data_IF_843953614929
#
_entry.id   IF_843953614929
#
_cell.length_a   1.000
_cell.length_b   1.000
_cell.length_c   1.000
_cell.angle_alpha   90.00
_cell.angle_beta   90.00
_cell.angle_gamma   90.00
#
_symmetry.space_group_name_H-M   'P 1'
#
loop_
_entity.id
_entity.type
_entity.pdbx_description
1 polymer ?
#
# COMPACT_ATOMS: atom_id res chain seq x y z
N UNK A 1 -30.15 0.57 61.45
CA UNK A 1 -28.59 -0.48 61.74
C UNK A 1 -29.36 -1.59 62.45
N UNK A 2 -29.48 -2.01 63.59
CA UNK A 2 -29.47 -2.60 64.72
C UNK A 2 -31.26 -3.41 64.50
N UNK A 3 -31.72 -2.62 63.66
CA UNK A 3 -33.35 -3.55 63.66
C UNK A 3 -33.41 -4.39 62.04
N UNK A 4 -32.70 -3.94 61.12
CA UNK A 4 -32.51 -4.45 59.90
C UNK A 4 -31.32 -5.43 59.98
N UNK A 5 -30.64 -5.69 60.67
CA UNK A 5 -30.24 -6.69 61.09
C UNK A 5 -30.83 -7.77 61.65
N UNK A 6 -31.48 -7.48 62.74
CA UNK A 6 -32.46 -8.26 63.29
C UNK A 6 -33.69 -8.99 62.58
N UNK A 7 -34.41 -8.04 61.38
CA UNK A 7 -34.55 -8.62 60.51
C UNK A 7 -34.41 -9.67 59.89
N UNK A 8 -33.16 -9.21 59.07
CA UNK A 8 -32.81 -10.24 58.43
C UNK A 8 -31.61 -11.47 58.76
N UNK A 9 -31.48 -11.31 60.02
CA UNK A 9 -31.71 -12.87 60.97
C UNK A 9 -32.61 -13.36 61.36
N UNK A 10 -33.56 -12.78 61.49
CA UNK A 10 -35.05 -13.54 61.69
C UNK A 10 -35.64 -14.11 60.40
N UNK A 11 -35.38 -14.14 59.25
CA UNK A 11 -35.51 -14.46 57.89
C UNK A 11 -34.67 -15.16 57.35
N UNK A 12 -33.44 -14.96 57.73
CA UNK A 12 -32.02 -16.54 57.67
C UNK A 12 -32.72 -17.61 58.65
N UNK A 13 -33.00 -17.84 60.01
CA UNK A 13 -33.24 -18.43 60.37
C UNK A 13 -34.61 -19.05 60.28
N UNK A 14 -35.45 -18.73 59.89
CA UNK A 14 -36.93 -19.23 59.32
C UNK A 14 -36.58 -20.26 58.05
N UNK A 15 -35.40 -19.56 57.16
CA UNK A 15 -34.80 -20.21 55.96
C UNK A 15 -34.43 -21.41 56.40
N UNK A 16 -33.44 -21.31 57.17
CA UNK A 16 -32.71 -22.45 57.76
C UNK A 16 -33.45 -23.53 58.05
N UNK A 17 -34.36 -23.05 59.72
CA UNK A 17 -35.33 -23.66 59.79
C UNK A 17 -36.62 -24.28 59.05
N UNK A 18 -37.15 -24.10 57.41
CA UNK A 18 -37.50 -24.56 56.62
C UNK A 18 -36.66 -25.10 55.47
N UNK A 19 -35.44 -25.19 55.31
CA UNK A 19 -34.64 -26.18 54.70
C UNK A 19 -33.97 -27.37 55.51
N UNK A 20 -34.20 -27.33 56.79
CA UNK A 20 -33.98 -28.29 57.19
C UNK A 20 -34.98 -29.17 57.69
N UNK A 21 -36.14 -28.33 57.86
CA UNK A 21 -37.77 -29.24 57.65
C UNK A 21 -37.55 -30.38 56.39
N UNK A 22 -37.50 -29.43 55.06
CA UNK A 22 -36.95 -29.77 53.41
C UNK A 22 -36.31 -31.20 53.68
N UNK A 23 -34.96 -31.14 54.03
CA UNK A 23 -33.88 -32.62 54.09
C UNK A 23 -34.37 -33.37 54.73
N UNK A 24 -35.70 -32.80 56.47
CA UNK A 24 -36.01 -33.83 56.53
C UNK A 24 -36.60 -34.96 56.67
N UNK A 25 -37.78 -34.26 55.38
CA UNK A 25 -38.91 -34.93 54.26
C UNK A 25 -38.01 -35.43 53.03
N UNK A 26 -37.12 -34.76 52.70
CA UNK A 26 -36.36 -35.49 51.48
C UNK A 26 -35.13 -37.14 52.08
N UNK A 27 -35.25 -36.87 53.15
CA UNK A 27 -34.17 -38.23 54.06
C UNK A 27 -35.57 -39.02 54.35
N UNK A 28 -36.23 -38.97 54.59
CA UNK A 28 -37.52 -39.64 55.29
C UNK A 28 -38.36 -40.39 53.47
N UNK A 29 -38.13 -39.46 52.65
CA UNK A 29 -38.50 -40.12 51.54
C UNK A 29 -37.46 -40.86 50.55
N UNK A 30 -36.05 -40.52 50.76
CA UNK A 30 -35.53 -41.65 50.11
C UNK A 30 -35.39 -42.66 50.95
N UNK A 31 -35.58 -42.73 52.68
CA UNK A 31 -35.61 -43.83 52.95
C UNK A 31 -37.14 -45.05 52.94
N UNK A 32 -38.40 -44.19 52.61
CA UNK A 32 -39.77 -44.81 51.84
C UNK A 32 -39.35 -45.66 50.56
N UNK A 33 -38.24 -44.65 49.73
CA UNK A 33 -37.96 -45.49 48.22
C UNK A 33 -36.88 -46.56 48.18
N UNK A 34 -35.98 -46.63 49.19
CA UNK A 34 -35.10 -47.19 49.41
C UNK A 34 -35.60 -48.55 50.09
N UNK A 35 -37.17 -48.47 50.66
CA UNK A 35 -37.62 -49.74 51.43
C UNK A 35 -38.38 -50.35 49.96
N UNK A 36 -39.09 -49.37 49.04
CA UNK A 36 -39.65 -49.63 48.22
C UNK A 36 -39.30 -50.00 46.65
N UNK A 37 -37.92 -50.44 47.17
CA UNK A 37 -36.54 -50.82 45.93
C UNK A 37 -37.44 -51.96 45.36
N UNK A 38 -37.99 -52.40 44.18
CA UNK A 38 -37.84 -53.72 44.01
C UNK A 38 -36.87 -54.50 43.93
N UNK A 39 -37.01 -55.42 44.08
CA UNK A 39 -36.31 -56.81 44.20
C UNK A 39 -36.49 -57.44 42.74
N UNK A 40 -35.98 -57.03 41.77
CA UNK A 40 -36.21 -57.53 40.39
C UNK A 40 -35.66 -58.90 40.25
N UNK A 41 -36.81 -59.80 39.89
CA UNK A 41 -36.37 -61.44 39.56
C UNK A 41 -35.28 -61.41 38.22
N UNK A 42 -34.18 -61.96 38.35
CA UNK A 42 -33.21 -62.23 37.72
C UNK A 42 -33.91 -62.50 35.84
N UNK A 43 -34.62 -63.28 35.96
CA UNK A 43 -35.34 -62.79 34.47
C UNK A 43 -35.89 -61.68 33.86
N UNK A 44 -36.07 -61.34 34.99
CA UNK A 44 -36.79 -59.57 34.35
C UNK A 44 -35.98 -58.35 33.54
N UNK A 45 -34.86 -58.81 34.59
CA UNK A 45 -33.44 -57.37 34.09
C UNK A 45 -32.93 -58.37 33.09
N UNK A 46 -32.77 -59.80 32.72
CA UNK A 46 -31.90 -60.40 31.69
C UNK A 46 -32.92 -59.99 30.68
N UNK A 47 -34.48 -60.32 31.02
CA UNK A 47 -35.27 -60.17 29.42
C UNK A 47 -35.13 -58.41 29.04
N UNK A 48 -35.69 -57.76 29.76
CA UNK A 48 -35.59 -56.08 29.80
C UNK A 48 -34.31 -55.57 29.19
N UNK A 49 -33.59 -56.30 29.39
CA UNK A 49 -31.56 -55.79 28.66
C UNK A 49 -31.70 -56.94 27.41
N UNK A 50 -32.53 -57.82 27.28
CA UNK A 50 -32.52 -58.66 25.89
C UNK A 50 -33.64 -57.81 24.86
N UNK A 51 -34.83 -57.33 25.36
CA UNK A 51 -35.34 -56.11 24.24
C UNK A 51 -35.16 -55.08 24.13
N UNK A 52 -34.40 -54.23 24.97
CA UNK A 52 -33.39 -53.83 24.49
C UNK A 52 -32.56 -53.25 23.78
N UNK A 53 -31.44 -54.35 23.41
CA UNK A 53 -30.56 -54.79 22.35
C UNK A 53 -31.23 -55.16 21.37
N UNK A 54 -32.54 -56.30 21.36
CA UNK A 54 -32.99 -56.14 19.93
C UNK A 54 -33.93 -55.14 19.53
N UNK A 55 -34.22 -54.31 20.32
CA UNK A 55 -34.65 -52.62 19.89
C UNK A 55 -33.80 -52.13 19.43
N UNK A 56 -32.41 -51.99 20.09
CA UNK A 56 -31.06 -51.13 19.04
C UNK A 56 -30.90 -52.00 18.16
N UNK A 57 -31.00 -53.16 18.14
CA UNK A 57 -30.43 -53.91 16.51
C UNK A 57 -31.68 -53.34 15.60
N UNK A 58 -32.93 -53.69 15.75
CA UNK A 58 -33.82 -52.80 14.82
C UNK A 58 -33.94 -51.37 14.72
N UNK A 59 -33.31 -50.63 16.02
CA UNK A 59 -33.36 -49.09 15.24
C UNK A 59 -32.13 -49.35 14.56
N UNK A 60 -30.88 -49.72 14.88
CA UNK A 60 -29.84 -49.70 13.88
C UNK A 60 -29.62 -50.07 12.48
N UNK A 61 -30.87 -51.08 11.55
CA UNK A 61 -31.23 -51.82 10.47
C UNK A 61 -32.95 -51.10 9.88
N UNK A 62 -33.56 -50.64 10.63
CA UNK A 62 -34.78 -49.88 10.07
C UNK A 62 -34.21 -48.56 9.70
N UNK A 63 -33.69 -47.73 10.21
CA UNK A 63 -33.21 -46.61 9.43
C UNK A 63 -32.87 -47.30 7.98
N UNK A 64 -33.29 -46.53 7.12
CA UNK A 64 -32.91 -46.21 5.76
C UNK A 64 -31.59 -45.74 5.35
N UNK A 65 -30.70 -46.12 6.05
CA UNK A 65 -29.16 -45.65 5.94
C UNK A 65 -28.58 -47.17 4.88
N UNK A 66 -27.82 -46.48 3.85
CA UNK A 66 -27.01 -47.27 3.04
C UNK A 66 -26.30 -48.98 3.61
N UNK A 67 -26.06 -48.41 5.02
CA UNK A 67 -25.28 -49.67 5.50
C UNK A 67 -26.12 -50.19 6.44
N UNK A 68 -26.43 -51.55 6.58
CA UNK A 68 -26.80 -52.04 7.15
C UNK A 68 -25.91 -52.25 9.01
N UNK A 69 -25.90 -52.26 10.06
CA UNK A 69 -24.73 -52.23 11.33
C UNK A 69 -25.85 -53.75 11.55
N UNK A 70 -24.63 -54.49 11.84
CA UNK A 70 -24.62 -55.78 12.95
C UNK A 70 -23.81 -55.46 13.90
N UNK A 71 -24.67 -55.07 15.00
CA UNK A 71 -24.23 -55.43 16.43
C UNK A 71 -23.76 -57.03 15.96
N UNK A 72 -22.54 -57.56 16.81
CA UNK A 72 -21.75 -58.79 16.99
C UNK A 72 -20.64 -59.09 18.25
N UNK A 73 -20.46 -59.63 18.49
CA UNK A 73 -19.17 -59.84 19.59
C UNK A 73 -19.75 -59.12 20.69
N UNK A 74 -21.45 -59.23 21.33
CA UNK A 74 -21.83 -58.87 22.67
C UNK A 74 -20.88 -59.48 23.95
N UNK A 75 -20.50 -59.06 24.67
CA UNK A 75 -20.12 -59.58 25.68
C UNK A 75 -20.42 -58.52 26.95
N UNK A 76 -20.95 -59.42 27.61
CA UNK A 76 -21.62 -58.31 29.15
C UNK A 76 -20.81 -59.05 30.30
N UNK A 77 -20.32 -58.15 31.32
CA UNK A 77 -19.74 -58.37 32.36
C UNK A 77 -20.99 -57.66 33.67
N UNK A 78 -21.63 -58.66 33.46
CA UNK A 78 -22.70 -57.92 34.88
C UNK A 78 -22.04 -58.09 35.94
N UNK A 79 -22.02 -57.15 36.99
CA UNK A 79 -21.63 -56.82 38.55
C UNK A 79 -23.17 -56.31 39.39
N UNK A 80 -23.19 -57.27 39.95
CA UNK A 80 -24.51 -57.49 40.77
C UNK A 80 -24.27 -58.28 41.84
N UNK A 81 -25.12 -57.40 43.35
CA UNK A 81 -25.08 -58.17 44.43
C UNK A 81 -26.11 -59.23 43.73
N UNK A 82 -26.00 -60.46 44.67
CA UNK A 82 -27.44 -61.62 44.88
C UNK A 82 -27.51 -61.58 46.33
N UNK A 83 -28.99 -61.28 46.18
CA UNK A 83 -29.84 -61.37 47.55
C UNK A 83 -30.41 -63.03 47.16
N UNK A 84 -30.05 -64.24 48.13
CA UNK A 84 -31.43 -65.23 48.43
C UNK A 84 -32.06 -64.74 49.74
N UNK A 85 -33.05 -64.71 48.69
CA UNK A 85 -34.57 -64.34 50.06
C UNK A 85 -34.90 -65.80 50.50
N UNK A 86 -34.94 -66.21 51.60
CA UNK A 86 -34.83 -67.65 52.21
C UNK A 86 -36.23 -68.19 52.26
N UNK A 87 -37.12 -67.07 52.27
CA UNK A 87 -39.29 -67.53 52.48
C UNK A 87 -39.57 -67.77 51.41
N UNK A 88 -39.10 -67.05 49.98
CA UNK A 88 -39.41 -67.43 48.93
C UNK A 88 -38.42 -68.38 48.41
N UNK A 89 -37.53 -69.55 48.80
CA UNK A 89 -36.43 -69.79 47.74
C UNK A 89 -36.12 -69.34 46.50
N UNK A 90 -35.93 -68.00 46.46
CA UNK A 90 -36.17 -66.71 45.31
C UNK A 90 -34.63 -65.76 44.91
N UNK A 91 -33.69 -66.32 44.39
CA UNK A 91 -32.75 -65.14 44.33
C UNK A 91 -33.72 -64.13 43.09
N UNK A 92 -32.42 -63.12 44.02
CA UNK A 92 -32.95 -61.65 43.56
C UNK A 92 -31.71 -60.84 43.16
N UNK A 93 -31.28 -60.42 42.37
CA UNK A 93 -30.64 -59.11 41.93
C UNK A 93 -31.00 -57.55 42.94
N UNK A 94 -29.27 -57.34 43.20
CA UNK A 94 -29.58 -56.03 44.34
C UNK A 94 -28.97 -54.63 43.57
N UNK A 95 -29.77 -54.00 43.48
CA UNK A 95 -29.24 -52.70 42.59
C UNK A 95 -28.35 -51.94 43.97
N UNK A 96 -27.46 -51.38 43.24
CA UNK A 96 -26.80 -50.82 44.56
C UNK A 96 -27.64 -49.26 45.12
N UNK A 97 -27.54 -48.74 46.25
CA UNK A 97 -28.22 -47.84 46.50
C UNK A 97 -27.61 -46.35 46.08
N UNK A 98 -28.99 -45.49 45.80
CA UNK A 98 -28.29 -44.26 45.30
C UNK A 98 -27.00 -43.12 45.54
N UNK A 99 -27.06 -43.58 47.12
CA UNK A 99 -25.68 -43.23 48.11
C UNK A 99 -24.93 -44.07 48.04
N UNK A 100 -24.59 -45.15 47.45
CA UNK A 100 -23.36 -45.76 47.12
C UNK A 100 -22.52 -45.20 45.96
N UNK A 101 -21.32 -45.35 46.35
CA UNK A 101 -20.19 -44.50 46.12
C UNK A 101 -19.59 -45.88 44.91
N UNK A 102 -19.43 -46.04 44.26
CA UNK A 102 -19.36 -47.43 43.39
C UNK A 102 -17.78 -47.15 42.55
N UNK A 103 -16.66 -47.47 42.86
CA UNK A 103 -15.33 -47.44 42.47
C UNK A 103 -15.97 -48.10 40.61
N UNK A 104 -14.95 -47.18 39.99
CA UNK A 104 -14.76 -47.69 38.06
C UNK A 104 -15.25 -49.09 37.86
N UNK A 105 -13.99 -50.30 38.73
CA UNK A 105 -13.70 -51.44 38.72
C UNK A 105 -14.97 -52.48 39.21
N UNK A 106 -16.23 -51.53 39.84
CA UNK A 106 -17.50 -52.52 40.27
C UNK A 106 -17.97 -52.23 39.33
N UNK A 107 -17.84 -51.65 37.88
CA UNK A 107 -19.54 -51.12 37.36
C UNK A 107 -19.32 -52.46 36.53
N UNK A 108 -20.81 -52.44 36.04
CA UNK A 108 -20.85 -53.84 34.99
C UNK A 108 -20.46 -53.31 33.60
N UNK A 109 -19.78 -53.89 32.65
CA UNK A 109 -18.73 -53.35 31.35
C UNK A 109 -19.66 -54.46 30.34
N UNK A 110 -20.42 -53.59 29.22
CA UNK A 110 -20.83 -53.91 27.66
C UNK A 110 -19.78 -53.43 26.69
N UNK A 111 -19.35 -54.94 26.11
CA UNK A 111 -18.78 -54.48 25.28
C UNK A 111 -19.54 -55.37 24.37
N UNK A 112 -19.50 -54.91 23.11
CA UNK A 112 -19.55 -55.09 21.91
C UNK A 112 -18.97 -54.84 20.36
N UNK A 113 -19.06 -55.40 19.33
CA UNK A 113 -18.57 -55.18 17.62
C UNK A 113 -19.66 -54.59 16.91
N UNK A 114 -19.48 -53.39 16.35
CA UNK A 114 -20.72 -53.33 14.90
C UNK A 114 -19.76 -53.36 14.30
N UNK A 115 -20.33 -54.25 13.27
CA UNK A 115 -20.02 -54.37 12.43
C UNK A 115 -21.09 -54.02 10.52
N UNK A 116 -20.60 -53.11 10.23
CA UNK A 116 -20.90 -52.79 8.89
C UNK A 116 -20.76 -53.54 7.76
N UNK A 117 -21.97 -54.11 7.47
CA UNK A 117 -22.42 -54.81 5.93
C UNK A 117 -22.88 -54.17 5.19
N UNK A 118 -22.62 -54.14 4.18
CA UNK A 118 -22.72 -53.27 2.59
C UNK A 118 -24.27 -53.76 2.67
N UNK A 119 -25.10 -52.85 2.66
CA UNK A 119 -26.44 -52.98 2.19
C UNK A 119 -27.27 -53.57 1.00
N UNK A 120 -27.97 -54.11 0.50
CA UNK A 120 -28.32 -54.80 -0.57
C UNK A 120 -28.49 -53.26 -1.30
N UNK A 121 -28.03 -53.37 -2.77
CA UNK A 121 -28.49 -52.49 -3.48
C UNK A 121 -30.17 -52.06 -4.14
N UNK A 122 -30.46 -51.03 -3.49
CA UNK A 122 -32.02 -50.82 -3.93
C UNK A 122 -31.79 -49.94 -5.10
N UNK A 123 -32.12 -50.52 -5.79
CA UNK A 123 -32.33 -50.76 -7.44
C UNK A 123 -33.50 -49.45 -7.59
N UNK A 124 -33.27 -48.03 -7.75
CA UNK A 124 -33.72 -46.79 -8.24
C UNK A 124 -34.31 -45.68 -7.63
N UNK A 125 -32.83 -45.76 -6.51
CA UNK A 125 -32.89 -44.14 -6.47
C UNK A 125 -31.27 -43.97 -6.62
N UNK A 126 -31.30 -42.53 -7.18
CA UNK A 126 -29.65 -42.13 -7.64
C UNK A 126 -29.07 -41.91 -6.89
N UNK A 127 -27.37 -42.60 -6.08
CA UNK A 127 -26.86 -42.60 -5.12
C UNK A 127 -25.53 -41.74 -5.30
N UNK A 128 -25.79 -40.86 -4.40
CA UNK A 128 -25.18 -39.51 -4.15
C UNK A 128 -24.15 -39.69 -3.04
N UNK A 129 -23.22 -40.43 -3.52
CA UNK A 129 -21.83 -40.58 -2.80
C UNK A 129 -21.72 -39.22 -2.15
N UNK A 130 -21.64 -39.01 -0.62
CA UNK A 130 -20.96 -37.97 -0.45
C UNK A 130 -19.42 -38.21 0.11
N UNK A 131 -18.51 -36.72 -0.20
CA UNK A 131 -17.43 -37.02 -0.13
C UNK A 131 -17.07 -36.00 0.85
N UNK A 132 -16.29 -36.20 1.58
CA UNK A 132 -15.34 -34.85 2.80
C UNK A 132 -14.76 -34.03 2.36
N UNK A 133 -15.32 -32.70 2.39
CA UNK A 133 -14.78 -31.67 1.75
C UNK A 133 -13.62 -31.14 2.49
N UNK A 134 -12.43 -31.25 2.01
CA UNK A 134 -10.94 -31.07 2.47
C UNK A 134 -11.26 -29.31 2.84
N UNK A 135 -10.20 -29.70 3.81
CA UNK A 135 -9.62 -28.17 4.36
C UNK A 135 -8.57 -27.64 3.78
N UNK A 136 -9.10 -26.35 3.50
CA UNK A 136 -8.69 -25.08 2.77
C UNK A 136 -7.95 -24.20 3.12
N UNK A 137 -8.42 -24.05 4.74
CA UNK A 137 -8.14 -22.95 5.76
C UNK A 137 -6.50 -22.43 5.52
N UNK A 138 -6.30 -20.93 5.33
CA UNK A 138 -4.38 -20.54 5.17
C UNK A 138 -3.90 -21.32 3.61
N UNK A 139 -4.94 -21.99 2.95
CA UNK A 139 -3.91 -21.85 1.49
C UNK A 139 -3.83 -21.15 0.86
N UNK A 140 -3.29 -20.94 -0.23
CA UNK A 140 -3.32 -19.94 -1.33
C UNK A 140 -4.50 -20.38 -2.05
N UNK A 141 -4.56 -18.79 -2.99
CA UNK A 141 -6.20 -19.32 -3.57
C UNK A 141 -5.71 -20.64 -4.75
N UNK A 142 -4.72 -20.50 -5.50
CA UNK A 142 -4.49 -21.71 -6.10
C UNK A 142 -3.99 -22.99 -5.71
N UNK A 143 -3.61 -23.25 -4.25
CA UNK A 143 -3.44 -24.36 -3.72
C UNK A 143 -4.83 -24.98 -3.93
N UNK A 144 -5.74 -24.18 -2.99
CA UNK A 144 -7.23 -24.46 -2.30
C UNK A 144 -8.04 -24.95 -3.75
N UNK A 145 -7.84 -24.46 -5.29
CA UNK A 145 -8.52 -24.90 -5.85
C UNK A 145 -7.98 -25.94 -6.52
N UNK A 146 -6.36 -26.49 -6.50
CA UNK A 146 -5.86 -27.43 -6.84
C UNK A 146 -6.56 -28.65 -6.06
N UNK A 147 -6.94 -28.43 -4.52
CA UNK A 147 -7.51 -29.21 -3.70
C UNK A 147 -8.99 -29.66 -3.30
N UNK A 148 -9.93 -28.80 -4.26
CA UNK A 148 -10.71 -28.82 -4.42
C UNK A 148 -10.95 -29.54 -5.42
N UNK A 149 -10.58 -29.70 -6.78
CA UNK A 149 -10.23 -30.32 -7.67
C UNK A 149 -10.15 -32.10 -8.04
N UNK A 150 -9.00 -32.09 -6.89
CA UNK A 150 -8.10 -33.43 -6.46
C UNK A 150 -9.28 -34.50 -5.97
N UNK A 151 -10.07 -33.74 -5.04
CA UNK A 151 -11.30 -34.35 -4.27
C UNK A 151 -12.83 -34.79 -5.00
N UNK A 152 -12.50 -34.10 -6.24
CA UNK A 152 -13.73 -34.14 -6.87
C UNK A 152 -14.77 -33.21 -7.28
N UNK A 153 -14.91 -32.01 -6.35
CA UNK A 153 -15.56 -31.04 -5.93
C UNK A 153 -15.14 -29.98 -7.16
N UNK A 154 -16.38 -28.65 -7.18
CA UNK A 154 -16.09 -27.84 -7.91
C UNK A 154 -15.66 -26.58 -6.88
N UNK A 155 -15.31 -25.37 -7.76
CA UNK A 155 -14.63 -24.05 -7.09
C UNK A 155 -16.06 -23.32 -7.60
N UNK A 156 -16.99 -22.79 -6.48
CA UNK A 156 -17.65 -22.28 -6.39
C UNK A 156 -17.74 -20.50 -6.14
N UNK A 157 -18.52 -19.53 -5.60
CA UNK A 157 -18.59 -18.22 -5.80
C UNK A 157 -17.21 -18.08 -4.49
N UNK A 158 -16.22 -16.93 -5.57
CA UNK A 158 -14.81 -16.83 -4.56
C UNK A 158 -15.49 -15.12 -4.00
N UNK A 159 -15.02 -15.00 -2.89
CA UNK A 159 -15.99 -13.58 -2.09
C UNK A 159 -14.38 -13.06 -1.80
N UNK A 160 -14.42 -12.00 -1.66
CA UNK A 160 -13.32 -11.49 -0.78
C UNK A 160 -13.16 -10.75 0.37
N UNK A 161 -12.28 -10.56 1.58
CA UNK A 161 -12.13 -9.85 2.42
C UNK A 161 -11.09 -9.20 3.08
N UNK A 162 -11.04 -7.70 3.49
CA UNK A 162 -10.29 -7.22 3.61
C UNK A 162 -9.96 -7.04 5.32
N UNK A 163 -8.61 -7.53 4.89
CA UNK A 163 -8.13 -7.88 6.45
C UNK A 163 -6.50 -8.13 6.17
N UNK A 164 -5.85 -7.11 7.66
CA UNK A 164 -4.42 -7.07 7.59
C UNK A 164 -3.95 -8.37 8.73
N UNK A 165 -4.64 -9.54 9.35
CA UNK A 165 -4.58 -10.98 9.95
C UNK A 165 -3.87 -11.79 9.61
N UNK A 166 -3.99 -11.73 7.63
CA UNK A 166 -3.04 -13.00 7.38
C UNK A 166 -2.51 -12.54 5.68
N UNK A 167 -1.71 -13.37 5.55
CA UNK A 167 -1.32 -12.45 3.94
C UNK A 167 -1.94 -12.56 2.97
N UNK A 168 -2.24 -11.74 2.00
CA UNK A 168 -3.56 -11.54 0.96
C UNK A 168 -3.09 -12.61 -0.13
N UNK A 169 -4.27 -13.00 -0.35
CA UNK A 169 -4.25 -14.57 -1.39
C UNK A 169 -4.98 -15.54 -0.88
N UNK A 170 -5.05 -15.72 0.25
CA UNK A 170 -4.76 -17.11 1.57
C UNK A 170 -6.50 -17.12 1.65
N UNK A 171 -6.82 -18.54 1.86
CA UNK A 171 -8.13 -18.51 2.14
C UNK A 171 -8.94 -18.37 3.85
N UNK A 172 -9.75 -17.60 3.87
CA UNK A 172 -9.71 -17.55 5.23
C UNK A 172 -10.91 -18.07 5.66
N UNK A 173 -11.89 -18.62 4.94
CA UNK A 173 -12.95 -19.14 5.34
C UNK A 173 -13.75 -20.02 3.87
N UNK A 174 -14.45 -21.26 3.80
CA UNK A 174 -15.06 -22.06 2.81
C UNK A 174 -16.42 -22.53 3.31
N UNK A 175 -17.13 -22.59 2.36
CA UNK A 175 -18.89 -23.57 2.50
C UNK A 175 -18.52 -23.88 1.34
N UNK A 176 -18.92 -25.52 1.78
CA UNK A 176 -19.30 -26.10 2.92
C UNK A 176 -18.22 -25.67 3.66
N UNK A 177 -18.15 -26.04 5.28
CA UNK A 177 -17.28 -26.16 6.28
C UNK A 177 -16.27 -27.39 6.26
N UNK A 178 -14.98 -27.34 6.35
CA UNK A 178 -13.67 -28.30 6.27
C UNK A 178 -14.40 -29.63 7.08
N UNK A 179 -14.18 -30.08 6.35
CA UNK A 179 -14.32 -31.89 6.81
C UNK A 179 -15.92 -32.37 6.92
N UNK A 180 -16.67 -30.93 6.54
CA UNK A 180 -18.23 -32.02 6.40
C UNK A 180 -18.54 -32.50 5.07
N UNK A 181 -19.53 -33.58 4.94
CA UNK A 181 -20.10 -34.34 3.76
C UNK A 181 -20.85 -33.48 2.34
N UNK A 182 -20.57 -33.08 1.25
CA UNK A 182 -21.03 -32.50 0.59
C UNK A 182 -21.36 -33.58 -0.76
N UNK A 183 -22.02 -33.38 -1.86
CA UNK A 183 -22.16 -34.26 -2.73
C UNK A 183 -21.07 -34.11 -4.30
N UNK A 184 -20.65 -35.48 -4.66
CA UNK A 184 -19.59 -35.07 -5.53
C UNK A 184 -19.88 -33.54 -6.39
N UNK A 185 -18.72 -33.36 -7.15
CA UNK A 185 -19.05 -32.39 -7.21
C UNK A 185 -19.60 -30.56 -7.51
N UNK A 186 -20.08 -30.63 -5.89
CA UNK A 186 -20.33 -29.77 -5.28
C UNK A 186 -19.53 -28.20 -5.37
N UNK A 187 -20.45 -26.94 -5.58
CA UNK A 187 -19.21 -26.28 -5.25
C UNK A 187 -18.90 -25.91 -3.84
N UNK A 188 -17.76 -25.70 -3.82
CA UNK A 188 -16.79 -24.88 -2.59
C UNK A 188 -17.05 -23.64 -2.99
N UNK A 189 -17.36 -22.82 -2.65
CA UNK A 189 -16.99 -21.36 -2.19
C UNK A 189 -16.18 -20.80 -1.05
N UNK A 190 -15.33 -20.23 -1.49
CA UNK A 190 -13.92 -19.27 -0.90
C UNK A 190 -14.35 -17.94 -0.72
N UNK A 191 -13.90 -17.71 0.75
CA UNK A 191 -13.84 -16.02 1.40
C UNK A 191 -12.02 -16.26 0.91
N UNK A 192 -11.31 -15.09 0.56
CA UNK A 192 -9.70 -14.65 0.33
C UNK A 192 -9.97 -13.55 0.92
N UNK A 193 -8.61 -13.65 1.68
CA UNK A 193 -7.81 -12.57 2.03
C UNK A 193 -7.31 -11.16 1.07
N UNK A 194 -8.07 -9.97 1.10
CA UNK A 194 -7.44 -8.61 0.27
C UNK A 194 -7.03 -8.09 1.33
N UNK A 195 -5.99 -7.39 0.74
CA UNK A 195 -4.97 -6.61 1.78
C UNK A 195 -5.76 -5.04 1.94
N UNK A 196 -6.06 -5.15 3.30
CA UNK A 196 -6.49 -3.77 3.54
C UNK A 196 -5.61 -2.28 3.20
N UNK A 197 -6.58 -1.78 2.56
CA UNK A 197 -6.00 -0.70 2.01
C UNK A 197 -5.49 0.17 3.22
N UNK A 198 -4.35 0.67 3.26
CA UNK A 198 -3.74 1.53 4.71
C UNK A 198 -3.55 2.76 4.09
N UNK A 199 -4.81 3.53 4.29
CA UNK A 199 -4.81 4.77 3.96
C UNK A 199 -3.90 5.50 5.31
N UNK A 200 -3.62 7.33 4.71
CA UNK A 200 -3.05 8.30 5.53
C UNK A 200 -3.24 9.49 4.89
N UNK A 201 -3.73 10.33 6.20
CA UNK A 201 -3.83 11.85 6.00
C UNK A 201 -2.93 12.86 4.75
N UNK A 202 -2.96 13.17 3.58
CA UNK A 202 -1.83 13.52 2.59
C UNK A 202 -1.48 15.31 4.17
N UNK A 203 -0.11 15.22 3.97
CA UNK A 203 -0.08 16.93 5.11
C UNK A 203 0.15 17.95 4.17
N UNK A 204 -0.50 18.82 4.51
CA UNK A 204 -0.33 20.27 3.62
C UNK A 204 1.68 20.68 3.99
N UNK A 205 1.71 20.59 2.67
CA UNK A 205 3.08 21.05 2.14
C UNK A 205 3.50 22.39 2.17
N UNK A 206 2.62 22.91 1.87
CA UNK A 206 2.54 24.44 1.16
C UNK A 206 3.67 25.38 2.05
N UNK A 207 4.25 26.39 1.85
CA UNK A 207 5.60 27.32 2.27
C UNK A 207 6.09 26.21 2.73
N UNK A 208 6.64 24.71 2.68
CA UNK A 208 7.58 24.20 3.38
C UNK A 208 8.98 24.28 2.50
N UNK A 209 10.09 24.19 2.66
CA UNK A 209 11.02 24.29 1.77
C UNK A 209 10.87 22.94 1.40
N UNK A 210 11.33 22.52 -0.34
CA UNK A 210 11.29 21.07 -0.95
C UNK A 210 12.07 19.67 0.15
N UNK A 211 13.59 20.17 0.94
CA UNK A 211 13.47 19.58 1.94
C UNK A 211 12.77 18.46 2.75
N UNK A 212 12.00 19.85 3.80
CA UNK A 212 11.36 19.79 4.88
C UNK A 212 10.02 18.91 4.35
N UNK A 213 9.34 18.94 2.77
CA UNK A 213 8.66 18.48 2.16
C UNK A 213 8.60 17.06 2.21
N UNK A 214 10.04 16.79 1.83
CA UNK A 214 10.49 15.48 1.07
C UNK A 214 10.52 14.38 2.87
N UNK A 215 11.15 14.86 3.78
CA UNK A 215 11.22 14.41 5.19
C UNK A 215 10.08 13.62 5.82
N UNK A 216 8.86 15.28 5.37
CA UNK A 216 7.26 15.22 5.70
C UNK A 216 6.84 13.48 5.17
N UNK A 217 6.63 13.73 3.12
CA UNK A 217 6.34 13.12 2.40
C UNK A 217 7.13 11.20 3.19
N UNK A 218 8.34 10.92 3.50
CA UNK A 218 8.81 9.86 3.72
C UNK A 218 8.32 9.41 5.26
N UNK A 219 7.73 10.42 6.15
CA UNK A 219 7.72 9.76 7.56
C UNK A 219 6.46 9.37 7.53
N UNK A 220 5.43 9.81 6.73
CA UNK A 220 4.12 8.80 6.78
C UNK A 220 4.20 7.91 5.32
N UNK A 221 5.06 7.70 5.00
CA UNK A 221 5.40 6.63 3.93
C UNK A 221 4.66 7.10 2.53
N UNK A 222 4.90 8.38 2.18
CA UNK A 222 4.42 8.89 0.50
C UNK A 222 5.15 9.33 0.04
N UNK A 223 5.17 9.16 -1.50
CA UNK A 223 5.95 8.90 -2.49
C UNK A 223 6.44 10.45 -2.94
N UNK A 224 7.73 10.89 -3.24
CA UNK A 224 7.64 12.08 -3.96
C UNK A 224 7.50 11.62 -5.83
N UNK A 225 6.32 12.89 -5.85
CA UNK A 225 6.41 12.56 -7.14
C UNK A 225 7.33 13.65 -8.26
N UNK A 226 6.79 14.31 -9.46
CA UNK A 226 7.18 14.91 -10.13
C UNK A 226 7.47 16.49 -9.57
N UNK A 227 8.80 17.17 -9.84
CA UNK A 227 9.05 18.21 -9.26
C UNK A 227 8.72 19.37 -10.59
N UNK A 228 8.09 20.27 -9.97
CA UNK A 228 8.07 21.21 -11.05
C UNK A 228 8.13 22.80 -10.89
N UNK A 229 8.68 23.49 -11.29
CA UNK A 229 9.42 25.24 -11.02
C UNK A 229 7.97 26.38 -11.42
N UNK A 230 8.00 27.03 -10.49
CA UNK A 230 6.98 28.23 -11.09
C UNK A 230 7.09 29.32 -10.52
N UNK A 231 7.08 30.75 -11.10
CA UNK A 231 7.71 31.82 -10.78
C UNK A 231 6.90 31.90 -9.70
N UNK A 232 7.55 32.90 -8.11
CA UNK A 232 6.47 32.90 -7.39
C UNK A 232 7.35 34.48 -6.92
N UNK A 233 6.65 34.66 -5.30
CA UNK A 233 7.30 35.59 -4.67
C UNK A 233 7.97 34.79 -3.31
N UNK A 234 7.95 33.70 -3.19
CA UNK A 234 8.44 32.87 -1.98
C UNK A 234 9.90 32.58 -2.44
N UNK A 235 10.34 32.50 -1.30
CA UNK A 235 12.31 31.70 -1.32
C UNK A 235 12.02 31.04 -2.36
N UNK A 236 13.20 30.82 -3.08
CA UNK A 236 13.57 29.51 -4.01
C UNK A 236 13.34 27.82 -3.29
N UNK A 237 13.10 27.43 -3.91
CA UNK A 237 12.64 25.90 -3.47
C UNK A 237 11.87 25.75 -2.58
N UNK A 238 11.13 26.60 -1.96
CA UNK A 238 9.17 27.21 -1.24
C UNK A 238 8.53 26.09 -2.15
N UNK A 239 7.42 25.31 -1.99
CA UNK A 239 6.78 24.31 -2.36
C UNK A 239 5.28 25.66 -2.17
N UNK A 240 4.75 25.81 -3.34
CA UNK A 240 3.62 26.69 -3.72
C UNK A 240 2.56 25.83 -3.49
N UNK A 241 2.45 24.36 -4.57
CA UNK A 241 1.33 24.00 -4.70
C UNK A 241 1.80 22.42 -4.50
N UNK A 242 0.80 21.22 -3.96
CA UNK A 242 0.92 20.03 -4.07
C UNK A 242 -0.21 19.26 -5.19
N UNK A 243 -0.20 18.49 -5.59
CA UNK A 243 -0.93 17.61 -6.50
C UNK A 243 -2.19 16.89 -5.53
N UNK A 244 -2.32 16.32 -4.46
CA UNK A 244 -3.16 16.11 -3.76
C UNK A 244 -3.48 16.86 -2.91
N UNK A 245 -4.97 17.28 -2.08
CA UNK A 245 -5.06 18.14 -1.20
C UNK A 245 -4.72 17.96 0.15
N UNK A 246 -4.54 18.93 0.73
CA UNK A 246 -4.09 18.57 2.11
C UNK A 246 -5.59 18.07 2.94
N UNK A 247 -5.14 17.11 4.18
CA UNK A 247 -6.07 16.56 4.68
C UNK A 247 -6.93 15.25 4.01
N UNK A 248 -6.64 15.15 2.91
CA UNK A 248 -7.40 14.08 1.72
C UNK A 248 -6.86 12.71 2.08
N UNK A 249 -7.24 11.50 1.99
CA UNK A 249 -7.16 10.18 2.66
C UNK A 249 -6.85 9.49 1.49
N UNK A 250 -5.08 9.16 1.32
CA UNK A 250 -4.93 8.62 0.41
C UNK A 250 -4.06 7.01 0.55
N UNK A 251 -3.85 5.91 -0.57
CA UNK A 251 -3.12 5.51 0.03
C UNK A 251 -1.85 4.88 0.23
N UNK A 252 -1.08 4.68 1.17
CA UNK A 252 0.63 5.13 1.52
C UNK A 252 1.39 4.12 0.13
N UNK A 253 2.27 5.01 0.37
CA UNK A 253 3.03 4.91 -1.26
C UNK A 253 2.41 5.49 -2.41
N UNK A 254 1.23 6.51 -2.19
CA UNK A 254 0.47 7.44 -3.23
C UNK A 254 1.80 8.55 -3.44
N UNK A 255 1.94 8.90 -4.62
CA UNK A 255 2.80 9.54 -5.31
C UNK A 255 2.61 11.22 -5.09
N UNK A 256 2.89 11.90 -4.47
CA UNK A 256 2.77 13.37 -4.61
C UNK A 256 3.99 14.72 -5.25
N UNK A 257 3.07 14.90 -6.23
CA UNK A 257 3.70 15.82 -7.31
C UNK A 257 3.97 17.23 -6.62
N UNK A 258 4.61 18.18 -6.63
CA UNK A 258 5.09 19.56 -6.02
C UNK A 258 5.15 20.33 -7.48
N UNK A 259 4.78 21.87 -6.95
CA UNK A 259 5.28 22.52 -7.55
C UNK A 259 6.24 23.52 -6.77
N UNK A 260 7.30 24.08 -6.84
CA UNK A 260 8.17 24.88 -5.93
C UNK A 260 8.50 26.11 -6.83
N UNK A 261 8.74 27.01 -5.90
CA UNK A 261 9.40 28.87 -6.12
C UNK A 261 10.88 28.54 -7.21
N UNK A 262 10.57 29.13 -8.41
CA UNK A 262 12.00 29.46 -9.49
C UNK A 262 13.01 30.35 -8.40
N UNK A 263 14.20 29.92 -8.62
CA UNK A 263 15.19 30.68 -8.25
C UNK A 263 14.41 32.07 -9.33
N UNK A 264 14.83 33.20 -8.30
CA UNK A 264 14.76 34.27 -8.81
C UNK A 264 16.41 34.94 -9.92
N UNK A 265 16.19 35.15 -10.79
CA UNK A 265 16.83 35.92 -11.88
C UNK A 265 17.91 36.82 -11.40
N UNK A 266 19.11 36.87 -10.75
CA UNK A 266 19.45 38.28 -10.54
C UNK A 266 19.70 39.29 -10.83
N UNK A 267 18.99 40.64 -11.11
CA UNK A 267 19.58 41.54 -12.70
C UNK A 267 20.79 41.24 -12.89
N UNK A 268 20.99 41.28 -13.93
CA UNK A 268 22.68 41.39 -13.91
C UNK A 268 23.09 42.86 -13.66
N UNK A 269 24.45 43.48 -13.08
CA UNK A 269 24.41 44.42 -12.82
C UNK A 269 25.19 44.93 -14.35
N UNK A 270 24.23 45.66 -14.85
CA UNK A 270 25.00 46.05 -16.03
C UNK A 270 25.68 47.80 -15.77
N UNK A 271 27.36 47.77 -15.54
CA UNK A 271 27.64 48.71 -15.06
C UNK A 271 28.18 49.78 -16.15
N UNK A 272 27.70 50.97 -16.30
CA UNK A 272 27.47 51.97 -17.24
C UNK A 272 29.21 53.40 -17.13
N UNK A 273 28.98 52.80 -18.25
CA UNK A 273 30.04 54.57 -18.15
C UNK A 273 29.68 55.36 -19.30
N UNK A 274 30.37 56.70 -19.23
CA UNK A 274 29.90 57.53 -20.15
C UNK A 274 31.32 57.76 -21.28
N UNK A 275 30.51 57.89 -22.50
CA UNK A 275 31.49 57.89 -23.73
C UNK A 275 32.57 59.52 -23.69
N UNK A 276 33.90 59.45 -23.58
CA UNK A 276 34.74 60.28 -23.39
C UNK A 276 34.43 61.07 -24.99
N UNK A 277 35.28 62.84 -25.18
CA UNK A 277 34.76 63.01 -26.44
C UNK A 277 36.40 62.67 -26.76
N UNK A 278 36.39 62.32 -27.67
CA UNK A 278 37.37 61.98 -28.79
C UNK A 278 38.02 62.90 -29.13
N UNK A 279 36.55 63.54 -30.16
CA UNK A 279 37.00 64.84 -31.27
C UNK A 279 38.53 65.45 -30.81
N UNK A 280 39.30 65.76 -32.42
CA UNK A 280 40.17 66.64 -31.93
C UNK A 280 41.28 65.77 -31.51
N UNK A 281 41.58 64.80 -30.86
CA UNK A 281 42.37 63.94 -29.82
C UNK A 281 43.66 62.98 -31.38
N UNK A 282 44.69 63.40 -31.16
CA UNK A 282 45.68 62.05 -31.46
C UNK A 282 45.21 60.35 -31.80
N UNK A 283 45.30 59.57 -32.74
CA UNK A 283 44.66 58.29 -32.64
C UNK A 283 44.85 57.81 -30.96
N UNK A 284 46.57 57.82 -31.26
CA UNK A 284 46.93 57.02 -29.39
C UNK A 284 46.34 57.72 -28.66
N UNK A 285 45.78 58.87 -28.16
CA UNK A 285 45.79 59.34 -26.88
C UNK A 285 43.93 58.80 -26.41
N UNK A 286 43.16 58.78 -27.77
CA UNK A 286 42.20 58.49 -28.30
C UNK A 286 41.55 56.72 -27.50
N UNK A 287 42.49 56.15 -28.14
CA UNK A 287 42.79 54.85 -27.62
C UNK A 287 43.05 54.73 -26.30
N UNK A 288 43.66 55.24 -25.79
CA UNK A 288 44.67 55.46 -24.34
C UNK A 288 43.20 55.87 -23.36
N UNK A 289 42.09 57.26 -23.63
CA UNK A 289 41.27 57.75 -23.47
C UNK A 289 39.89 56.39 -22.82
N UNK A 290 39.89 55.68 -24.21
CA UNK A 290 39.08 54.46 -24.18
C UNK A 290 39.66 53.19 -23.44
N UNK A 291 40.88 52.93 -23.39
CA UNK A 291 40.99 51.54 -22.87
C UNK A 291 40.92 52.02 -20.95
N UNK A 292 41.04 53.13 -20.42
CA UNK A 292 41.01 53.64 -19.33
C UNK A 292 39.41 53.44 -18.73
N UNK A 293 39.06 53.60 -19.02
CA UNK A 293 37.34 53.56 -18.49
C UNK A 293 36.41 52.56 -19.43
N UNK A 294 37.41 51.47 -19.57
CA UNK A 294 37.44 49.91 -19.95
C UNK A 294 35.96 50.21 -21.38
N UNK A 295 36.29 51.20 -22.63
CA UNK A 295 35.23 50.94 -23.59
C UNK A 295 36.41 50.50 -24.81
N UNK A 296 35.57 49.53 -25.60
CA UNK A 296 36.71 48.95 -26.96
C UNK A 296 36.67 49.83 -28.08
N UNK A 297 37.95 49.60 -28.85
CA UNK A 297 38.43 50.36 -29.83
C UNK A 297 37.55 49.67 -31.05
N UNK A 298 36.47 50.24 -31.93
CA UNK A 298 35.90 50.16 -33.40
C UNK A 298 36.78 50.24 -34.26
N UNK A 299 36.02 49.95 -35.33
CA UNK A 299 36.15 50.42 -36.84
C UNK A 299 36.88 51.24 -36.87
N UNK A 300 38.24 51.89 -37.07
CA UNK A 300 38.88 53.19 -37.07
C UNK A 300 38.69 53.29 -38.96
N UNK A 301 37.78 54.45 -39.76
CA UNK A 301 37.65 54.87 -41.02
C UNK A 301 38.98 56.21 -41.26
N UNK A 302 39.16 56.46 -42.15
CA UNK A 302 39.97 57.47 -42.50
C UNK A 302 39.11 58.64 -43.44
N UNK A 303 39.13 59.90 -43.34
CA UNK A 303 38.96 60.97 -44.00
C UNK A 303 39.64 62.08 -44.51
N UNK A 304 39.53 62.76 -45.76
CA UNK A 304 39.96 64.15 -46.19
C UNK A 304 39.55 64.78 -45.03
N UNK A 305 40.63 65.87 -44.33
CA UNK A 305 40.10 66.85 -43.13
C UNK A 305 41.78 67.98 -43.38
N UNK A 306 41.53 69.14 -42.93
CA UNK A 306 42.63 70.01 -42.87
C UNK A 306 42.96 69.91 -41.49
N UNK A 307 42.60 68.76 -40.51
CA UNK A 307 43.24 68.73 -39.58
C UNK A 307 44.04 68.23 -39.67
N UNK A 308 45.61 67.77 -38.67
CA UNK A 308 46.47 66.72 -38.36
C UNK A 308 45.99 65.33 -38.89
N UNK A 309 46.80 64.37 -39.72
CA UNK A 309 47.45 63.53 -39.87
C UNK A 309 46.76 62.50 -38.63
N UNK A 310 46.18 61.34 -38.42
CA UNK A 310 46.11 60.75 -37.48
C UNK A 310 45.26 61.53 -36.13
N UNK A 311 44.53 62.79 -36.50
CA UNK A 311 43.46 63.13 -35.81
C UNK A 311 42.15 62.99 -35.94
N UNK A 312 41.34 62.51 -34.53
CA UNK A 312 39.81 61.99 -34.89
C UNK A 312 39.41 63.05 -35.24
N UNK A 313 38.38 63.05 -36.12
CA UNK A 313 37.55 63.82 -36.47
C UNK A 313 35.88 63.98 -36.21
N UNK A 314 35.77 62.50 -35.49
CA UNK A 314 34.00 62.14 -35.65
C UNK A 314 34.30 60.92 -34.88
N UNK A 315 33.48 60.20 -33.96
CA UNK A 315 33.16 59.38 -32.69
C UNK A 315 31.61 58.87 -32.97
N UNK A 316 31.76 57.79 -33.08
CA UNK A 316 30.31 57.04 -33.52
C UNK A 316 28.63 57.38 -32.63
N UNK A 317 29.34 57.19 -31.12
CA UNK A 317 28.51 57.21 -30.05
C UNK A 317 28.75 59.12 -29.70
N UNK A 318 28.23 59.93 -29.20
CA UNK A 318 28.35 60.98 -29.15
C UNK A 318 29.09 60.90 -27.27
N UNK A 319 29.56 62.01 -26.96
CA UNK A 319 30.44 62.67 -25.94
C UNK A 319 29.44 62.48 -24.65
N UNK A 320 29.45 62.14 -23.79
CA UNK A 320 28.74 62.25 -22.81
C UNK A 320 27.47 61.03 -22.34
N UNK A 321 27.56 60.41 -23.64
CA UNK A 321 26.33 59.45 -23.81
C UNK A 321 26.72 58.37 -22.85
N UNK A 322 25.57 57.45 -22.31
CA UNK A 322 25.98 56.42 -20.90
C UNK A 322 25.99 55.12 -22.25
N UNK A 323 26.61 54.34 -21.78
CA UNK A 323 27.14 52.58 -22.65
C UNK A 323 27.20 51.90 -21.56
N UNK A 324 27.52 50.69 -22.03
CA UNK A 324 27.81 49.77 -21.53
C UNK A 324 29.18 49.38 -21.05
N UNK A 325 29.73 49.08 -20.31
CA UNK A 325 31.37 48.93 -20.11
C UNK A 325 31.85 47.71 -20.91
N UNK A 326 32.65 47.96 -21.58
CA UNK A 326 33.03 46.96 -23.24
C UNK A 326 32.16 46.89 -24.11
N UNK A 327 31.68 48.42 -24.43
CA UNK A 327 30.67 48.77 -25.51
C UNK A 327 32.15 49.01 -26.83
N UNK A 328 31.99 49.07 -27.85
CA UNK A 328 32.84 49.34 -29.26
C UNK A 328 32.58 50.96 -29.51
N UNK A 329 33.24 51.78 -29.76
CA UNK A 329 33.32 52.89 -30.41
C UNK A 329 34.41 53.41 -31.56
N UNK A 330 32.99 53.08 -32.77
CA UNK A 330 33.80 53.74 -34.10
C UNK A 330 34.30 54.95 -34.14
N UNK A 331 35.66 55.27 -35.09
CA UNK A 331 35.97 56.78 -34.82
C UNK A 331 36.43 56.80 -36.61
N UNK A 332 36.58 58.25 -36.76
CA UNK A 332 36.67 58.47 -37.92
C UNK A 332 38.14 59.53 -38.24
N UNK A 333 39.15 58.97 -38.13
CA UNK A 333 40.59 60.01 -38.33
C UNK A 333 40.84 60.59 -39.83
N UNK A 334 41.43 61.72 -39.69
CA UNK A 334 41.85 62.66 -40.48
C UNK A 334 43.15 61.36 -41.55
N UNK A 335 42.75 61.68 -42.73
CA UNK A 335 43.45 60.89 -43.52
C UNK A 335 45.30 61.88 -43.84
N UNK A 336 46.16 60.90 -43.94
CA UNK A 336 47.27 61.20 -44.27
C UNK A 336 47.49 62.46 -45.26
N UNK A 337 48.05 63.28 -45.29
CA UNK A 337 47.91 64.13 -46.61
C UNK A 337 49.33 63.60 -47.91
N UNK A 338 49.01 63.53 -48.58
CA UNK A 338 50.29 62.95 -49.74
C UNK A 338 50.67 64.57 -49.87
N UNK A 339 51.92 64.33 -49.86
CA UNK A 339 52.24 65.88 -50.27
C UNK A 339 52.24 65.92 -51.69
N UNK A 340 51.86 66.66 -52.45
CA UNK A 340 51.57 66.91 -53.77
C UNK A 340 53.54 67.55 -54.28
N UNK A 341 54.01 66.48 -54.92
CA UNK A 341 55.36 67.00 -55.03
C UNK A 341 55.42 68.21 -56.26
N UNK A 342 55.43 69.39 -55.45
CA UNK A 342 55.74 71.04 -56.42
C UNK A 342 56.68 70.95 -57.51
N UNK A 343 57.29 69.81 -57.70
CA UNK A 343 58.41 69.45 -59.16
C UNK A 343 57.80 69.62 -60.48
N UNK A 344 56.26 69.16 -60.62
CA UNK A 344 55.66 69.30 -61.57
C UNK A 344 54.79 70.32 -61.80
N UNK A 345 55.04 71.08 -61.51
CA UNK A 345 54.66 72.96 -62.21
C UNK A 345 55.76 74.48 -62.74
N UNK A 346 56.85 73.42 -62.39
CA UNK A 346 57.68 74.41 -63.43
C UNK A 346 57.90 74.27 -64.68
N UNK A 347 57.88 72.69 -65.32
CA UNK A 347 58.44 72.64 -66.53
C UNK A 347 57.12 72.60 -67.53
N UNK A 348 56.06 73.12 -67.15
CA UNK A 348 54.77 73.69 -68.21
C UNK A 348 55.08 75.06 -68.22
N UNK A 349 55.62 75.80 -67.66
CA UNK A 349 55.60 77.19 -67.64
C UNK A 349 57.24 77.79 -68.36
N UNK A 350 57.66 76.66 -68.93
CA UNK A 350 59.36 76.98 -69.64
C UNK A 350 59.08 76.50 -70.44
N UNK A 351 58.33 75.63 -71.26
CA UNK A 351 58.34 75.63 -72.58
C UNK A 351 57.16 76.30 -73.78
N UNK A 352 57.00 77.28 -72.76
CA UNK A 352 55.87 78.55 -73.54
C UNK A 352 56.48 79.85 -74.11
N UNK A 353 58.06 80.02 -73.62
CA UNK A 353 58.99 81.16 -73.84
C UNK A 353 60.13 81.04 -74.57
N UNK A 354 60.58 79.79 -75.32
CA UNK A 354 61.30 79.93 -75.74
C UNK A 354 61.24 79.35 -76.99
N UNK A 355 60.72 79.89 -78.11
CA UNK A 355 61.19 80.02 -79.85
C UNK A 355 60.74 81.43 -80.20
N UNK A 356 61.50 82.25 -80.57
CA UNK A 356 60.87 82.85 -82.16
C UNK A 356 61.66 82.53 -83.27
N UNK A 357 61.24 82.91 -84.54
CA UNK A 357 61.00 82.40 -85.99
C UNK A 357 62.90 82.31 -86.45
N UNK A 358 63.06 81.40 -87.22
CA UNK A 358 63.98 81.43 -88.23
C UNK A 358 63.56 80.49 -89.51
N UNK A 359 63.42 81.18 -90.65
CA UNK A 359 63.08 80.72 -91.69
C UNK A 359 64.50 80.03 -92.55
N UNK A 360 64.20 79.19 -93.14
CA UNK A 360 64.45 78.88 -94.58
C UNK A 360 64.44 77.47 -95.15
N UNK A 361 64.06 76.86 -96.20
CA UNK A 361 64.29 76.70 -97.63
C UNK A 361 65.03 76.31 -98.38
N UNK A 362 63.69 75.09 -98.83
CA UNK A 362 64.84 74.48 -100.09
C UNK A 362 65.99 73.10 -99.80
N UNK A 363 65.86 72.27 -100.42
CA UNK A 363 66.49 71.41 -101.50
C UNK A 363 65.31 70.38 -102.05
N UNK A 364 65.90 70.28 -103.44
CA UNK A 364 65.05 69.16 -104.44
C UNK A 364 66.03 68.54 -104.94
N UNK A 365 65.41 67.49 -105.14
CA UNK A 365 65.84 66.15 -105.62
C UNK A 365 64.51 64.85 -105.53
N UNK A 366 64.05 64.11 -106.78
CA UNK A 366 64.27 64.28 -108.23
C UNK A 366 63.01 63.26 -108.61
#
# INVERSE_FOLDING_TARGET
>A
MVEEYRVKYDSLRRDFIAKEAEIGELRTNVKRLQLERSNIPPDRLVSSFGDALEKMQIALSEKSTRVKYLVSDMEVELKTNVAFNDDKNEISYQLPKLDDTLPPENLSTIRFKIKMLPGEKVSGEEVFDYDEVPNLHYLTLDDAKYRITLKGFTVGEISYERTNRVEPGVVLSQIPSPFSLAAPKSPVDLTVAEPTLKLTKVPNLTSLSLEEAEKVLKSINLEKGKITERKSELLPNTVIKQSVKADEEVKIATVIDLVVAKEKEKPVDVKLTKVPNLTGLPLEEAEKVLKSINLEKGKITERKSELLPNTVIKQSIAANKEVKIGSTINIVIAAKQRKIDLRLKRSQASLRKANPRKTNKNVKAL
#
